data_IF_900987218928
#
_entry.id   IF_900987218928
#
_cell.length_a   1.000
_cell.length_b   1.000
_cell.length_c   1.000
_cell.angle_alpha   90.00
_cell.angle_beta   90.00
_cell.angle_gamma   90.00
#
_symmetry.space_group_name_H-M   'P 1'
#
loop_
_entity.id
_entity.type
_entity.pdbx_description
1 polymer ?
#
# COMPACT_ATOMS: atom_id res chain seq x y z
N UNK A 1 13.80 0.27 18.00
CA UNK A 1 13.07 -1.09 18.21
C UNK A 1 11.94 -1.61 18.33
N UNK A 2 11.00 -0.41 19.21
CA UNK A 2 9.72 -0.86 19.02
C UNK A 2 8.76 -0.40 17.63
N UNK A 3 9.22 0.65 16.98
CA UNK A 3 8.26 1.02 15.80
C UNK A 3 8.70 0.32 14.62
N UNK A 4 9.89 -0.52 14.47
CA UNK A 4 10.28 -1.44 13.25
C UNK A 4 9.30 -2.88 13.70
N UNK A 5 9.69 -3.19 15.11
CA UNK A 5 8.17 -4.09 15.50
C UNK A 5 6.91 -3.94 15.05
N UNK A 6 6.17 -3.03 15.69
CA UNK A 6 4.88 -2.26 15.06
C UNK A 6 4.98 -2.38 13.44
N UNK A 7 5.68 -1.85 12.62
CA UNK A 7 5.80 -1.81 11.16
C UNK A 7 6.02 -3.50 10.65
N UNK A 8 6.94 -4.07 11.07
CA UNK A 8 7.12 -5.67 10.63
C UNK A 8 6.16 -6.74 11.55
N UNK A 9 5.11 -6.29 12.40
CA UNK A 9 4.32 -6.99 13.06
C UNK A 9 2.96 -7.60 12.13
N UNK A 10 2.99 -8.74 12.29
CA UNK A 10 1.76 -9.56 11.84
C UNK A 10 0.60 -9.07 12.25
N UNK A 11 -0.60 -9.22 11.58
CA UNK A 11 -1.85 -8.67 11.67
C UNK A 11 -2.35 -9.56 13.36
N UNK A 12 -2.12 -10.96 13.62
CA UNK A 12 -2.30 -11.51 14.79
C UNK A 12 -1.68 -11.13 15.67
N UNK A 13 0.04 -10.33 15.65
CA UNK A 13 0.32 -9.96 16.54
C UNK A 13 0.07 -8.67 17.30
N UNK A 14 -0.42 -8.02 15.94
CA UNK A 14 -0.82 -6.89 16.40
C UNK A 14 -1.92 -6.55 16.71
N UNK A 15 -3.07 -7.95 16.62
CA UNK A 15 -4.31 -7.60 17.27
C UNK A 15 -4.41 -8.09 19.15
N UNK A 16 -3.26 -9.26 18.93
CA UNK A 16 -2.75 -9.62 20.24
C UNK A 16 -2.47 -8.01 21.44
N UNK A 17 -1.91 -7.17 20.86
CA UNK A 17 -0.82 -6.33 21.15
C UNK A 17 -2.04 -4.61 21.11
N UNK A 18 -3.05 -5.44 20.57
CA UNK A 18 -3.78 -3.93 21.18
C UNK A 18 -5.02 -4.52 22.08
N UNK A 19 -5.36 -5.89 22.09
CA UNK A 19 -5.72 -6.13 23.04
C UNK A 19 -5.42 -6.45 24.39
N UNK A 20 -3.72 -6.61 24.53
CA UNK A 20 -2.96 -6.47 25.20
C UNK A 20 -3.26 -4.56 25.95
N UNK A 21 -3.12 -3.49 25.06
CA UNK A 21 -3.16 -2.27 25.24
C UNK A 21 -4.87 -1.55 25.63
N UNK A 22 -5.64 -2.43 25.13
CA UNK A 22 -7.11 -2.42 25.83
C UNK A 22 -7.57 -1.69 24.47
N UNK A 23 -7.24 -1.70 23.31
CA UNK A 23 -7.58 -0.91 21.85
C UNK A 23 -8.52 -1.57 20.92
N UNK A 24 -9.00 -1.40 20.29
CA UNK A 24 -9.87 -2.46 19.07
C UNK A 24 -9.11 -2.74 18.38
N UNK A 25 -9.54 -4.67 18.22
CA UNK A 25 -8.34 -5.37 17.17
C UNK A 25 -9.04 -5.12 15.64
N UNK A 26 -10.20 -4.76 15.46
CA UNK A 26 -10.76 -4.10 14.23
C UNK A 26 -10.40 -3.44 13.31
N UNK A 27 -9.97 -3.74 11.91
CA UNK A 27 -9.36 -3.09 10.54
C UNK A 27 -8.22 -3.74 10.47
N UNK A 28 -7.50 -3.35 9.24
CA UNK A 28 -6.61 -3.97 8.70
C UNK A 28 -5.20 -3.73 9.07
N UNK A 29 -4.32 -4.27 8.73
CA UNK A 29 -3.18 -4.37 9.59
C UNK A 29 -2.89 -2.79 9.94
N UNK A 30 -2.51 -2.03 8.48
CA UNK A 30 -2.62 -0.68 8.81
C UNK A 30 -2.91 0.34 9.77
N UNK A 31 -4.30 -0.22 9.61
CA UNK A 31 -5.69 0.66 10.96
C UNK A 31 -4.59 0.12 12.41
N UNK A 32 -5.01 -0.88 12.21
CA UNK A 32 -4.30 -1.10 13.81
C UNK A 32 -2.71 -0.97 14.22
N UNK A 33 -1.73 -1.04 12.73
CA UNK A 33 -0.38 -0.14 12.98
C UNK A 33 -0.89 1.58 13.71
N UNK A 34 -1.36 2.19 12.55
CA UNK A 34 -1.86 3.39 13.32
C UNK A 34 -2.34 3.58 14.52
N UNK A 35 -3.10 2.65 14.44
CA UNK A 35 -3.77 3.19 16.25
C UNK A 35 -2.34 2.38 17.53
N UNK A 36 -2.07 1.26 17.26
CA UNK A 36 -0.93 0.98 17.93
C UNK A 36 0.01 1.78 18.38
N UNK A 37 0.71 2.88 16.73
CA UNK A 37 1.96 4.04 17.18
C UNK A 37 1.20 5.18 17.72
N UNK A 38 -0.03 5.35 17.23
CA UNK A 38 -0.60 6.82 18.05
C UNK A 38 -1.02 6.39 19.76
N UNK A 39 -1.07 4.90 20.06
CA UNK A 39 -0.93 4.71 21.51
C UNK A 39 0.25 4.63 22.60
N UNK A 40 1.38 3.76 21.41
CA UNK A 40 3.04 3.69 22.15
C UNK A 40 3.70 4.64 21.85
N UNK A 41 3.45 5.08 20.73
CA UNK A 41 4.93 5.86 20.26
C UNK A 41 4.14 7.60 20.16
N UNK A 42 3.28 7.51 20.14
CA UNK A 42 2.25 9.15 20.07
C UNK A 42 1.85 9.12 21.18
N UNK A 43 1.49 8.60 22.16
CA UNK A 43 0.89 8.51 23.55
C UNK A 43 0.27 10.03 24.31
N UNK A 44 1.57 10.90 24.24
CA UNK A 44 1.59 12.12 24.92
C UNK A 44 1.12 13.29 23.73
N UNK A 45 0.92 12.98 22.38
CA UNK A 45 0.38 13.67 21.06
C UNK A 45 -0.79 13.79 20.92
N UNK A 46 -1.64 14.49 21.37
CA UNK A 46 -3.09 15.27 20.67
C UNK A 46 -3.50 15.02 19.19
N UNK A 47 -4.12 14.19 18.72
CA UNK A 47 -4.36 13.96 17.50
C UNK A 47 -5.75 14.19 17.35
N UNK A 48 -6.42 14.73 18.17
CA UNK A 48 -7.65 14.99 17.85
C UNK A 48 -7.69 16.62 16.85
N UNK A 49 -8.59 16.22 16.21
CA UNK A 49 -9.03 17.15 14.28
C UNK A 49 -8.80 18.49 15.41
N UNK A 50 -9.18 19.16 16.19
CA UNK A 50 -8.97 20.68 16.68
C UNK A 50 -7.02 20.23 17.09
N UNK A 51 -6.36 19.96 17.97
CA UNK A 51 -5.01 19.61 18.03
C UNK A 51 -4.23 19.60 16.34
N UNK A 52 -4.79 18.79 15.32
CA UNK A 52 -4.65 18.64 14.34
C UNK A 52 -4.36 19.96 13.00
N UNK A 53 -5.25 20.88 13.04
CA UNK A 53 -5.75 22.26 12.66
C UNK A 53 -4.73 22.82 13.35
N UNK A 54 -4.21 23.04 14.69
CA UNK A 54 -3.62 23.73 15.15
C UNK A 54 -1.62 23.86 15.01
N UNK A 55 -1.69 22.38 14.74
CA UNK A 55 -0.26 22.03 14.61
C UNK A 55 0.50 22.65 13.27
N UNK A 56 1.86 22.43 13.37
CA UNK A 56 2.61 23.16 12.73
C UNK A 56 3.07 22.22 11.56
N UNK A 57 3.86 22.64 10.35
CA UNK A 57 3.98 22.34 9.46
C UNK A 57 5.00 20.74 9.29
N UNK A 58 6.09 21.47 10.42
CA UNK A 58 7.16 20.63 11.01
C UNK A 58 6.80 19.50 11.36
N UNK A 59 5.85 19.83 12.37
CA UNK A 59 5.00 18.93 13.37
C UNK A 59 4.72 17.35 12.90
N UNK A 60 3.66 18.00 11.91
CA UNK A 60 2.82 16.97 10.94
C UNK A 60 3.64 16.47 10.11
N UNK A 61 4.68 16.92 9.43
CA UNK A 61 5.57 15.99 8.93
C UNK A 61 6.38 15.37 9.97
N UNK A 62 6.63 15.40 10.51
CA UNK A 62 7.59 14.40 12.02
C UNK A 62 6.44 13.58 12.10
N UNK A 63 5.00 13.49 12.47
CA UNK A 63 4.00 12.58 13.30
C UNK A 63 3.85 12.08 11.51
N UNK A 64 4.07 12.18 10.44
CA UNK A 64 3.33 11.42 9.23
C UNK A 64 4.37 10.73 9.44
N UNK A 65 5.90 11.14 9.41
CA UNK A 65 7.31 10.33 9.46
C UNK A 65 7.03 8.71 9.95
N UNK A 66 6.86 9.12 11.35
CA UNK A 66 6.28 8.21 12.15
C UNK A 66 5.06 7.13 11.65
N UNK A 67 4.40 7.68 11.35
CA UNK A 67 3.42 6.56 10.71
C UNK A 67 3.62 6.07 9.52
N UNK A 68 5.22 6.26 8.82
CA UNK A 68 5.54 5.87 7.73
C UNK A 68 5.11 6.28 6.42
N UNK A 69 4.30 7.02 6.82
CA UNK A 69 3.37 7.67 5.04
C UNK A 69 4.16 8.78 4.97
N UNK A 70 3.45 9.09 3.50
CA UNK A 70 4.33 10.32 2.75
C UNK A 70 4.25 11.59 3.36
N UNK A 71 4.81 12.33 4.01
CA UNK A 71 5.15 13.77 4.37
C UNK A 71 5.60 14.84 4.33
N UNK A 72 5.65 14.39 2.82
CA UNK A 72 5.79 15.62 2.08
C UNK A 72 4.21 16.19 1.34
N UNK A 73 4.45 17.81 0.56
CA UNK A 73 3.36 18.95 0.56
C UNK A 73 3.20 19.95 1.32
N UNK A 74 2.15 20.07 0.83
CA UNK A 74 1.42 21.26 1.49
C UNK A 74 0.80 21.05 2.71
N UNK A 75 0.68 22.40 4.14
CA UNK A 75 0.64 22.21 5.10
C UNK A 75 -1.20 21.26 5.03
N UNK A 76 -1.92 22.00 4.27
CA UNK A 76 -2.99 21.45 4.01
C UNK A 76 -3.37 19.90 3.57
N UNK A 77 -2.56 19.67 2.36
CA UNK A 77 -2.42 18.45 2.06
C UNK A 77 -1.89 17.21 3.06
N UNK A 78 -0.88 18.04 3.89
CA UNK A 78 -0.47 16.94 5.48
C UNK A 78 -1.90 16.92 6.56
N UNK A 79 -2.30 17.84 6.84
CA UNK A 79 -3.62 17.88 7.68
C UNK A 79 -4.33 16.52 7.13
N UNK A 80 -5.15 16.82 5.92
CA UNK A 80 -6.00 15.78 5.49
C UNK A 80 -4.81 14.55 5.52
N UNK A 81 -3.89 14.21 4.90
CA UNK A 81 -3.28 13.29 4.65
C UNK A 81 -3.14 12.66 6.44
N UNK A 82 -2.82 13.02 7.10
CA UNK A 82 -3.18 12.81 8.72
C UNK A 82 -4.20 11.97 9.41
N UNK A 83 -5.39 12.89 8.87
CA UNK A 83 -6.82 12.85 9.70
C UNK A 83 -7.06 11.83 8.65
N UNK A 84 -7.25 11.83 7.36
CA UNK A 84 -7.75 10.41 6.70
C UNK A 84 -6.81 9.17 7.39
N UNK A 85 -5.85 9.18 7.61
CA UNK A 85 -5.14 7.64 8.17
C UNK A 85 -5.16 7.62 9.83
N UNK A 86 -5.61 8.31 10.23
CA UNK A 86 -6.17 7.80 11.54
C UNK A 86 -7.10 7.91 11.14
N UNK A 87 -8.07 8.09 10.84
CA UNK A 87 -9.74 7.63 11.05
C UNK A 87 -10.37 6.70 9.58
N UNK A 88 -9.90 6.90 8.79
CA UNK A 88 -10.10 5.66 7.76
C UNK A 88 -9.34 4.83 7.11
N UNK A 89 -9.90 3.39 6.69
CA UNK A 89 -9.18 2.47 6.20
C UNK A 89 -9.14 3.02 4.92
N UNK A 90 -7.44 2.67 4.12
CA UNK A 90 -7.51 3.45 2.36
C UNK A 90 -7.79 2.48 1.77
N UNK A 91 -8.16 0.79 2.12
CA UNK A 91 -9.05 0.24 1.26
C UNK A 91 -10.20 0.08 1.06
N UNK A 92 -11.09 0.56 2.40
CA UNK A 92 -12.40 1.25 2.19
C UNK A 92 -12.69 2.41 2.08
N UNK A 93 -12.10 3.48 2.31
CA UNK A 93 -12.61 4.76 1.70
C UNK A 93 -12.24 4.78 0.19
N UNK A 94 -12.89 4.18 -0.59
CA UNK A 94 -12.36 4.26 -2.30
C UNK A 94 -13.75 5.33 -2.78
N UNK A 95 -13.58 5.88 -4.32
CA UNK A 95 -14.52 6.43 -5.01
C UNK A 95 -15.35 6.13 -5.51
N UNK A 96 -15.57 5.18 -5.78
CA UNK A 96 -16.50 4.02 -5.82
C UNK A 96 -17.70 4.03 -4.40
N UNK A 97 -16.99 3.97 -3.11
CA UNK A 97 -17.77 4.35 -2.20
C UNK A 97 -18.26 5.14 -1.68
N UNK A 98 -18.06 6.10 -2.15
CA UNK A 98 -18.47 7.70 -2.30
C UNK A 98 -20.00 7.99 -2.72
N UNK A 99 -20.02 7.17 -3.90
CA UNK A 99 -21.56 6.90 -4.51
C UNK A 99 -22.28 6.62 -3.94
N UNK A 100 -22.33 5.64 -2.87
CA UNK A 100 -23.21 5.07 -1.56
C UNK A 100 -23.85 5.79 -0.53
N UNK A 101 -22.30 6.75 -0.34
CA UNK A 101 -22.62 7.75 0.99
C UNK A 101 -23.82 8.72 0.61
N UNK A 102 -24.01 8.85 2.46
CA UNK A 102 -24.82 9.92 2.26
C UNK A 102 -24.40 11.70 2.03
N UNK A 103 -25.63 12.17 1.88
CA UNK A 103 -25.24 14.07 1.58
C UNK A 103 -24.42 14.58 2.80
N UNK A 104 -25.07 14.21 3.94
CA UNK A 104 -24.34 14.49 5.43
C UNK A 104 -23.36 14.28 6.15
N UNK A 105 -22.61 12.62 5.54
CA UNK A 105 -21.85 11.64 5.48
C UNK A 105 -20.52 13.25 4.51
N UNK A 106 -20.82 12.77 3.34
CA UNK A 106 -20.33 13.65 2.49
C UNK A 106 -19.79 14.82 2.96
N UNK A 107 -20.90 15.44 3.56
CA UNK A 107 -20.63 16.98 4.18
C UNK A 107 -19.44 17.28 5.29
N UNK A 108 -19.50 16.02 6.51
CA UNK A 108 -18.54 15.97 7.03
C UNK A 108 -17.20 15.62 6.87
N UNK A 109 -17.19 14.73 5.77
CA UNK A 109 -16.02 14.52 4.86
C UNK A 109 -15.52 15.69 4.92
N UNK A 110 -16.43 16.76 3.56
CA UNK A 110 -15.88 17.60 3.37
C UNK A 110 -15.36 18.60 4.49
N UNK A 111 -16.06 19.01 5.46
CA UNK A 111 -15.79 19.70 6.50
C UNK A 111 -14.28 19.07 7.13
N UNK A 112 -13.93 17.98 7.24
CA UNK A 112 -12.77 17.35 7.84
C UNK A 112 -11.61 17.69 7.13
N UNK A 113 -11.86 17.59 5.67
CA UNK A 113 -11.11 17.58 4.31
C UNK A 113 -10.40 18.86 4.13
N UNK A 114 -10.90 20.32 5.45
CA UNK A 114 -11.39 21.33 4.77
C UNK A 114 -11.88 21.63 3.46
N UNK A 115 -12.00 21.39 2.52
CA UNK A 115 -13.13 21.49 1.30
C UNK A 115 -14.16 22.06 1.61
N UNK A 116 -14.88 23.17 0.35
CA UNK A 116 -15.79 23.88 -0.04
C UNK A 116 -17.09 22.80 0.46
N UNK A 117 -18.22 23.55 1.54
CA UNK A 117 -19.19 22.72 2.26
C UNK A 117 -20.51 23.01 0.89
N UNK A 118 -19.95 23.83 0.19
CA UNK A 118 -21.64 24.36 -0.83
C UNK A 118 -21.50 23.03 -2.04
N UNK A 119 -22.75 23.08 -2.02
CA UNK A 119 -23.08 21.94 -3.68
C UNK A 119 -23.77 21.23 -3.21
N UNK A 120 -24.78 20.32 -4.14
CA UNK A 120 -25.19 19.00 -3.96
C UNK A 120 -24.76 17.70 -3.58
N UNK A 121 -25.00 16.64 -3.51
CA UNK A 121 -24.48 15.38 -2.91
C UNK A 121 -23.29 15.37 -3.87
N UNK A 122 -23.59 14.78 -5.33
CA UNK A 122 -22.70 14.96 -6.45
C UNK A 122 -21.49 15.92 -6.35
N UNK A 123 -21.49 17.11 -6.29
CA UNK A 123 -20.59 18.30 -5.93
C UNK A 123 -19.29 17.91 -5.09
N UNK A 124 -20.37 17.61 -3.69
CA UNK A 124 -19.28 17.60 -2.57
C UNK A 124 -18.76 15.85 -2.66
N UNK A 125 -19.39 14.57 -2.85
CA UNK A 125 -18.76 13.41 -3.73
C UNK A 125 -17.53 14.01 -4.65
N UNK A 126 -17.73 14.81 -5.79
CA UNK A 126 -16.78 15.50 -6.77
C UNK A 126 -15.37 15.93 -5.42
N UNK A 127 -15.55 16.65 -5.24
CA UNK A 127 -14.80 17.38 -3.85
C UNK A 127 -13.78 16.46 -3.52
N UNK A 128 -14.54 15.37 -2.28
CA UNK A 128 -13.87 14.12 -1.93
C UNK A 128 -12.87 13.30 -2.82
N UNK A 129 -14.07 12.82 -3.92
CA UNK A 129 -12.91 12.10 -4.63
C UNK A 129 -11.72 12.54 -5.50
N UNK A 130 -11.33 14.37 -5.53
CA UNK A 130 -10.49 14.87 -5.84
C UNK A 130 -9.47 14.68 -4.45
N UNK A 131 -9.62 14.87 -3.56
CA UNK A 131 -8.72 14.86 -2.43
C UNK A 131 -8.38 13.30 -2.35
N UNK A 132 -9.01 12.21 -2.28
CA UNK A 132 -8.61 11.00 -2.42
C UNK A 132 -7.96 10.46 -3.96
N UNK A 133 -8.11 11.03 -5.09
CA UNK A 133 -7.50 11.30 -6.28
C UNK A 133 -6.15 11.96 -5.86
N UNK A 134 -5.88 12.74 -5.81
CA UNK A 134 -4.31 13.75 -5.19
C UNK A 134 -3.67 13.38 -4.50
N UNK A 135 -4.31 12.17 -3.03
CA UNK A 135 -3.93 11.41 -2.46
C UNK A 135 -3.76 10.39 -2.80
N UNK A 136 -3.45 9.59 -3.54
CA UNK A 136 -3.69 8.21 -3.86
C UNK A 136 -2.54 7.86 -3.57
N UNK A 137 -1.95 6.86 -2.40
CA UNK A 137 -0.57 6.22 -1.77
C UNK A 137 0.04 6.74 -0.80
N UNK A 138 -0.14 7.98 -0.99
CA UNK A 138 0.18 9.60 -0.14
C UNK A 138 -0.47 8.99 1.53
N UNK A 139 -1.72 7.83 2.06
CA UNK A 139 -1.83 8.07 3.39
C UNK A 139 -2.28 6.56 3.18
N UNK A 140 -2.45 5.89 4.31
CA UNK A 140 -3.04 4.47 5.14
C UNK A 140 -2.10 2.96 4.53
N UNK A 141 -0.95 3.36 3.56
CA UNK A 141 0.19 2.76 3.86
C UNK A 141 1.50 3.32 4.17
N UNK A 142 2.26 2.43 4.31
CA UNK A 142 3.83 2.19 5.08
C UNK A 142 4.45 2.60 3.65
N UNK A 143 5.34 3.36 3.59
CA UNK A 143 6.57 3.61 2.97
C UNK A 143 7.36 2.50 2.57
N UNK A 144 7.44 1.74 0.92
CA UNK A 144 8.31 0.75 0.58
C UNK A 144 9.62 0.70 1.09
N UNK A 145 10.23 2.49 1.01
CA UNK A 145 11.52 2.32 1.84
C UNK A 145 11.71 1.71 3.18
N UNK A 146 11.42 2.20 4.03
CA UNK A 146 11.25 1.80 5.54
C UNK A 146 11.07 0.39 5.34
N UNK A 147 10.46 -0.76 5.14
CA UNK A 147 10.32 -2.02 4.57
C UNK A 147 11.76 -2.52 4.73
N UNK A 148 12.37 -1.85 3.64
CA UNK A 148 13.56 -2.47 3.08
C UNK A 148 14.85 -2.15 3.82
N UNK A 149 14.89 -0.64 4.38
CA UNK A 149 16.16 0.10 4.87
C UNK A 149 16.12 -0.09 6.64
N UNK A 150 14.87 -0.72 7.03
CA UNK A 150 14.63 -0.04 8.23
C UNK A 150 14.33 1.37 8.12
N UNK A 151 13.94 1.71 9.90
CA UNK A 151 14.02 3.25 9.94
C UNK A 151 15.18 3.68 10.24
N UNK A 152 15.58 4.84 9.59
CA UNK A 152 16.55 5.26 9.86
C UNK A 152 16.27 6.07 11.43
N UNK A 153 18.00 5.46 11.93
CA UNK A 153 18.27 5.68 13.48
C UNK A 153 18.17 6.76 13.83
N UNK A 154 18.20 8.18 13.35
CA UNK A 154 17.27 9.13 13.54
C UNK A 154 16.35 9.71 14.20
N UNK A 155 15.10 8.91 14.24
CA UNK A 155 13.88 9.40 15.11
C UNK A 155 14.06 9.39 16.48
N UNK A 156 14.71 10.45 16.78
CA UNK A 156 15.18 11.11 17.97
C UNK A 156 14.39 12.16 18.44
N UNK A 157 13.06 11.34 19.57
CA UNK A 157 11.48 12.14 19.48
C UNK A 157 12.75 13.49 20.23
N UNK A 158 13.19 14.20 19.82
CA UNK A 158 13.20 15.80 21.03
C UNK A 158 12.03 16.25 21.15
N UNK A 159 11.81 15.64 22.64
CA UNK A 159 10.40 16.20 23.48
C UNK A 159 10.42 17.97 23.13
N UNK A 160 9.34 18.01 22.26
CA UNK A 160 8.92 19.76 22.15
C UNK A 160 9.36 20.29 23.27
N UNK A 161 10.60 21.24 23.50
CA UNK A 161 10.38 22.32 23.99
C UNK A 161 10.66 23.46 23.31
N UNK A 162 9.45 23.92 23.35
CA UNK A 162 9.03 25.05 22.82
C UNK A 162 10.89 26.09 22.96
N UNK A 163 10.98 26.51 21.46
CA UNK A 163 11.70 28.03 21.42
C UNK A 163 11.23 28.25 20.29
N UNK A 164 10.55 29.79 20.12
CA UNK A 164 10.50 30.55 18.73
C UNK A 164 11.79 30.77 17.71
N UNK A 165 12.12 29.98 16.47
CA UNK A 165 12.26 30.93 15.54
C UNK A 165 11.83 30.63 14.00
N UNK A 166 11.66 31.59 13.08
CA UNK A 166 10.89 31.65 12.15
C UNK A 166 12.07 31.50 10.95
N UNK A 167 11.99 30.10 10.69
CA UNK A 167 13.60 30.37 9.54
C UNK A 167 12.31 29.01 8.64
N UNK A 168 12.16 29.48 7.66
CA UNK A 168 12.04 28.90 5.86
C UNK A 168 12.70 27.75 5.66
N UNK A 169 12.38 26.28 6.01
CA UNK A 169 13.24 25.02 6.06
C UNK A 169 12.49 24.81 4.41
N UNK A 170 13.76 24.98 3.51
CA UNK A 170 13.50 24.66 2.02
C UNK A 170 13.27 23.24 2.10
N UNK A 171 12.31 22.67 0.90
CA UNK A 171 12.07 21.35 0.97
C UNK A 171 13.18 20.74 0.57
N UNK A 172 13.74 19.47 2.02
CA UNK A 172 14.18 18.19 1.92
C UNK A 172 13.56 17.08 1.48
N UNK A 173 13.87 17.19 -0.23
CA UNK A 173 13.75 16.53 -0.46
C UNK A 173 14.54 15.04 -0.55
N UNK A 174 14.11 14.44 0.98
CA UNK A 174 14.64 12.99 0.96
C UNK A 174 13.48 12.04 -0.11
N UNK A 175 13.72 12.22 -1.26
CA UNK A 175 13.25 10.87 -2.16
C UNK A 175 14.86 10.87 -2.84
N UNK A 176 15.73 10.12 -2.03
CA UNK A 176 17.16 9.61 -2.39
C UNK A 176 16.47 8.12 -3.13
N UNK A 177 16.20 8.35 -4.65
CA UNK A 177 15.80 7.02 -5.46
C UNK A 177 16.66 6.53 -5.29
N UNK A 178 16.83 5.56 -4.68
CA UNK A 178 17.97 4.66 -4.61
C UNK A 178 17.73 3.47 -5.53
N UNK A 179 18.10 3.84 -6.78
CA UNK A 179 18.19 3.33 -7.85
C UNK A 179 19.33 1.86 -7.88
N UNK A 180 18.33 0.72 -6.47
CA UNK A 180 18.59 -1.15 -6.50
C UNK A 180 17.56 -1.74 -7.30
N UNK A 181 18.00 -2.40 -8.34
CA UNK A 181 17.22 -2.96 -9.11
C UNK A 181 16.39 -3.84 -8.14
N UNK A 182 14.88 -3.34 -9.12
CA UNK A 182 14.00 -4.18 -7.80
C UNK A 182 13.82 -6.07 -8.04
N UNK A 183 14.67 -6.28 -7.14
CA UNK A 183 14.74 -7.55 -6.46
C UNK A 183 13.16 -7.86 -5.72
N UNK A 184 12.41 -8.52 -7.22
CA UNK A 184 10.80 -8.84 -6.96
C UNK A 184 10.65 -9.96 -6.25
N UNK A 185 11.59 -10.95 -5.83
CA UNK A 185 11.99 -12.00 -5.12
C UNK A 185 11.76 -12.28 -3.88
N UNK A 186 12.41 -10.84 -2.59
CA UNK A 186 12.10 -10.50 -1.48
C UNK A 186 10.72 -11.07 -0.86
N UNK A 187 10.41 -12.16 -0.39
CA UNK A 187 8.73 -12.37 0.38
C UNK A 187 8.67 -10.77 0.56
N UNK A 188 7.53 -10.52 0.09
CA UNK A 188 6.26 -9.65 0.78
C UNK A 188 6.22 -9.83 2.47
N UNK A 189 6.60 -8.63 3.18
CA UNK A 189 5.97 -8.88 4.55
C UNK A 189 4.78 -9.46 4.83
N UNK A 190 4.55 -10.48 5.72
CA UNK A 190 3.98 -11.32 6.23
C UNK A 190 2.58 -10.81 6.38
N UNK A 191 2.62 -9.31 6.71
CA UNK A 191 1.26 -8.37 6.81
C UNK A 191 0.28 -7.93 5.22
N UNK A 192 1.39 -7.90 4.41
CA UNK A 192 0.85 -7.91 3.38
C UNK A 192 -0.04 -8.95 2.84
N UNK A 193 0.56 -10.65 2.71
CA UNK A 193 -0.11 -11.57 2.83
C UNK A 193 -1.50 -12.03 3.49
N UNK A 194 -1.62 -11.38 4.71
CA UNK A 194 -2.85 -11.31 5.36
C UNK A 194 -3.35 -10.33 5.11
N UNK A 195 -3.06 -9.36 4.49
CA UNK A 195 -3.67 -7.97 3.99
C UNK A 195 -4.79 -8.33 2.78
N UNK A 196 -3.85 -9.07 1.88
CA UNK A 196 -4.56 -9.81 0.56
C UNK A 196 -5.54 -10.96 0.89
N UNK A 197 -5.65 -11.27 1.97
CA UNK A 197 -5.78 -12.49 2.33
C UNK A 197 -7.38 -12.01 3.09
N UNK A 198 -6.90 -11.07 3.86
CA UNK A 198 -8.35 -10.11 3.85
C UNK A 198 -9.08 -9.49 3.09
N UNK A 199 -8.85 -9.15 1.94
CA UNK A 199 -9.09 -8.12 0.50
C UNK A 199 -10.07 -9.34 -0.04
N UNK A 200 -9.47 -10.63 -0.47
CA UNK A 200 -10.38 -11.25 -0.90
C UNK A 200 -11.44 -12.21 -0.87
N UNK A 201 -11.07 -11.87 1.07
CA UNK A 201 -12.95 -12.35 1.81
C UNK A 201 -13.56 -10.94 2.17
N UNK A 202 -13.49 -9.97 1.59
CA UNK A 202 -14.22 -8.50 2.06
C UNK A 202 -15.39 -8.59 1.96
N UNK A 203 -16.59 -8.41 2.72
CA UNK A 203 -17.93 -9.02 2.41
C UNK A 203 -18.38 -10.20 2.14
N UNK A 204 -17.75 -11.57 1.71
CA UNK A 204 -18.14 -12.60 2.13
C UNK A 204 -19.17 -12.66 2.46
N UNK A 205 -19.73 -12.60 3.19
CA UNK A 205 -21.00 -12.83 3.64
C UNK A 205 -21.93 -12.28 2.81
N UNK A 206 -21.71 -11.21 1.76
CA UNK A 206 -22.87 -10.98 0.51
C UNK A 206 -22.46 -11.51 -0.49
N UNK A 207 -21.67 -12.58 -0.72
CA UNK A 207 -21.59 -13.22 -2.17
C UNK A 207 -22.56 -14.32 -1.90
N UNK A 208 -22.23 -15.11 -3.18
CA UNK A 208 -23.35 -16.01 -3.37
C UNK A 208 -22.31 -17.52 -2.93
N UNK A 209 -22.88 -18.51 -2.21
CA UNK A 209 -21.72 -19.25 -1.40
C UNK A 209 -21.04 -20.34 -2.17
N UNK A 210 -21.33 -20.23 -3.78
CA UNK A 210 -20.41 -20.98 -4.67
C UNK A 210 -19.00 -20.12 -4.86
N UNK A 211 -19.29 -18.31 -5.07
CA UNK A 211 -18.32 -17.87 -4.71
C UNK A 211 -17.10 -17.03 -3.63
N UNK A 212 -18.01 -18.03 -2.65
CA UNK A 212 -17.56 -17.67 -1.14
C UNK A 212 -17.04 -19.01 -0.93
N UNK A 213 -17.02 -20.04 -1.34
CA UNK A 213 -16.19 -21.03 -1.67
C UNK A 213 -14.47 -21.32 -2.10
N UNK A 214 -14.95 -20.48 -3.45
CA UNK A 214 -13.27 -20.12 -4.39
C UNK A 214 -12.97 -19.55 -3.41
N UNK A 215 -13.18 -18.32 -3.46
CA UNK A 215 -12.39 -17.14 -2.55
C UNK A 215 -11.39 -17.53 -1.66
N UNK A 216 -12.52 -18.93 -0.49
CA UNK A 216 -11.42 -19.36 0.42
C UNK A 216 -10.27 -19.90 -0.24
N UNK A 217 -10.67 -21.08 -1.35
CA UNK A 217 -9.76 -21.72 -1.67
C UNK A 217 -8.51 -20.95 -2.33
N UNK A 218 -8.58 -19.90 -2.58
CA UNK A 218 -7.82 -19.03 -3.14
C UNK A 218 -6.89 -18.19 -1.86
N UNK A 219 -7.64 -17.80 -0.87
CA UNK A 219 -7.44 -17.29 0.15
C UNK A 219 -6.30 -18.50 0.94
N UNK A 220 -6.57 -19.51 0.95
CA UNK A 220 -5.35 -20.12 1.39
C UNK A 220 -4.12 -20.45 0.91
N UNK A 221 -3.64 -19.86 -0.20
CA UNK A 221 -2.97 -20.02 -1.07
C UNK A 221 -2.05 -18.48 -2.07
N UNK A 222 -2.48 -17.50 -0.67
CA UNK A 222 -1.82 -16.22 -0.59
C UNK A 222 -0.68 -15.82 -0.94
N UNK A 223 0.60 -16.99 -0.54
CA UNK A 223 1.93 -17.05 -0.28
C UNK A 223 1.68 -17.72 -2.23
N UNK A 224 1.13 -18.29 -2.58
CA UNK A 224 1.33 -18.78 -3.88
C UNK A 224 1.47 -17.78 -5.07
N UNK A 225 0.09 -16.78 -4.60
CA UNK A 225 -0.58 -15.69 -5.30
C UNK A 225 0.62 -14.68 -5.60
N UNK A 226 1.09 -14.23 -4.17
CA UNK A 226 2.47 -13.62 -4.04
C UNK A 226 3.79 -13.76 -4.83
N UNK A 227 4.10 -15.36 -5.12
CA UNK A 227 5.15 -15.96 -5.57
C UNK A 227 4.83 -15.82 -7.32
N UNK A 228 3.52 -15.94 -7.53
CA UNK A 228 3.24 -15.96 -9.19
C UNK A 228 3.29 -14.24 -9.62
N UNK A 229 3.08 -13.13 -8.73
CA UNK A 229 2.79 -11.79 -9.62
C UNK A 229 4.76 -11.72 -8.88
N UNK A 230 5.49 -11.61 -8.20
CA UNK A 230 7.37 -11.37 -8.11
C UNK A 230 7.89 -11.92 -9.44
N UNK A 231 7.39 -13.31 -9.69
CA UNK A 231 7.80 -13.58 -11.11
C UNK A 231 7.24 -13.26 -12.40
N UNK A 232 5.94 -12.65 -11.92
CA UNK A 232 5.81 -11.86 -13.74
C UNK A 232 6.09 -10.77 -13.31
N UNK A 233 6.86 -10.06 -12.24
CA UNK A 233 7.41 -8.80 -12.22
C UNK A 233 8.22 -8.46 -13.06
N UNK A 234 9.29 -9.61 -12.28
CA UNK A 234 10.86 -9.93 -12.74
C UNK A 234 10.67 -10.28 -14.49
N UNK A 235 10.07 -10.83 -14.84
CA UNK A 235 9.34 -11.44 -15.95
C UNK A 235 9.44 -10.08 -17.04
N UNK A 236 8.56 -9.17 -16.53
CA UNK A 236 7.97 -7.82 -17.13
C UNK A 236 8.59 -6.77 -17.10
N UNK A 237 9.83 -6.73 -16.72
CA UNK A 237 10.68 -5.56 -16.18
C UNK A 237 10.05 -4.54 -14.92
N UNK A 238 9.10 -5.55 -14.08
CA UNK A 238 8.21 -4.62 -12.98
C UNK A 238 7.24 -4.01 -13.45
N UNK A 239 6.44 -3.82 -15.12
CA UNK A 239 5.29 -3.66 -15.49
C UNK A 239 4.09 -4.41 -14.72
N UNK A 240 2.69 -3.65 -14.23
CA UNK A 240 2.18 -4.64 -14.08
C UNK A 240 0.70 -3.68 -14.32
N UNK A 241 -0.28 -4.47 -15.95
CA UNK A 241 -1.37 -3.70 -16.69
C UNK A 241 -2.01 -4.85 -16.76
N UNK A 242 -2.86 -4.87 -17.65
CA UNK A 242 -3.52 -5.79 -18.34
C UNK A 242 -3.29 -7.20 -18.98
N UNK A 243 -1.78 -6.68 -19.51
CA UNK A 243 -1.33 -8.47 -19.91
C UNK A 243 -1.03 -8.86 -19.44
N UNK A 244 -0.53 -8.51 -17.77
CA UNK A 244 0.21 -9.13 -16.38
C UNK A 244 -0.62 -9.57 -15.74
N UNK A 245 -2.30 -8.69 -15.89
CA UNK A 245 -3.32 -9.59 -15.26
C UNK A 245 -3.87 -10.87 -16.06
N UNK A 246 -4.09 -10.86 -17.10
CA UNK A 246 -4.21 -11.70 -18.13
C UNK A 246 -3.16 -12.92 -17.92
N UNK A 247 -2.23 -12.34 -17.54
CA UNK A 247 -1.49 -13.73 -17.54
C UNK A 247 -1.09 -14.25 -16.37
N UNK A 248 -1.49 -13.57 -15.30
CA UNK A 248 -1.75 -14.33 -14.20
C UNK A 248 -3.43 -14.86 -13.71
N UNK A 249 -4.02 -14.45 -14.43
CA UNK A 249 -5.39 -15.42 -14.53
C UNK A 249 -5.43 -16.89 -15.15
N UNK A 250 -4.35 -17.25 -16.09
CA UNK A 250 -3.80 -18.09 -17.31
C UNK A 250 -3.05 -18.69 -16.48
N UNK A 251 -1.77 -18.62 -15.69
CA UNK A 251 -1.08 -19.11 -14.85
C UNK A 251 -2.15 -19.85 -13.73
N UNK A 252 -2.82 -19.30 -13.19
CA UNK A 252 -3.50 -19.54 -12.19
C UNK A 252 -4.86 -20.60 -12.37
N UNK A 253 -5.10 -20.30 -13.54
CA UNK A 253 -6.11 -21.76 -13.96
C UNK A 253 -5.27 -22.67 -14.47
N UNK A 254 -4.36 -22.55 -15.01
CA UNK A 254 -3.25 -23.81 -15.30
C UNK A 254 -2.93 -24.48 -13.81
N UNK A 255 -2.84 -24.13 -12.92
CA UNK A 255 -2.70 -23.99 -11.30
C UNK A 255 -3.77 -25.11 -10.57
N UNK A 256 -5.07 -24.93 -11.31
CA UNK A 256 -6.23 -25.12 -11.12
C UNK A 256 -7.13 -24.60 -9.86
N UNK A 257 -7.08 -22.90 -10.18
CA UNK A 257 -7.74 -22.32 -9.24
C UNK A 257 -9.21 -22.07 -9.94
N UNK A 258 -9.92 -21.84 -9.05
CA UNK A 258 -11.29 -21.64 -9.07
C UNK A 258 -11.75 -20.31 -9.61
N UNK A 259 -11.45 -19.99 -11.38
CA UNK A 259 -11.71 -18.61 -11.45
C UNK A 259 -12.77 -18.61 -12.71
N UNK A 260 -13.60 -19.47 -12.51
CA UNK A 260 -14.65 -19.32 -13.76
C UNK A 260 -15.95 -18.41 -13.34
N UNK A 261 -15.77 -18.02 -11.88
CA UNK A 261 -16.59 -16.51 -12.01
C UNK A 261 -16.20 -15.36 -12.24
N UNK A 262 -16.63 -14.26 -13.05
CA UNK A 262 -15.76 -12.80 -13.05
C UNK A 262 -15.89 -11.95 -11.98
N UNK A 263 -16.58 -12.36 -10.81
CA UNK A 263 -16.39 -11.97 -9.61
C UNK A 263 -15.21 -12.11 -8.76
N UNK A 264 -14.62 -13.65 -9.11
CA UNK A 264 -13.77 -14.08 -8.09
C UNK A 264 -12.41 -13.63 -8.88
N UNK A 265 -11.98 -13.89 -10.32
CA UNK A 265 -11.69 -13.17 -11.10
C UNK A 265 -11.32 -11.62 -10.86
N UNK A 266 -12.24 -10.73 -10.86
CA UNK A 266 -11.89 -9.68 -10.79
C UNK A 266 -11.64 -9.29 -9.14
N UNK A 267 -12.16 -9.62 -8.07
CA UNK A 267 -10.93 -10.04 -6.90
C UNK A 267 -9.97 -10.26 -7.08
N UNK A 268 -9.14 -11.67 -7.61
CA UNK A 268 -8.19 -11.91 -7.30
C UNK A 268 -7.45 -11.05 -7.90
N UNK A 269 -7.48 -10.25 -9.54
CA UNK A 269 -6.82 -9.32 -10.36
C UNK A 269 -6.81 -8.08 -9.03
N UNK A 270 -7.65 -7.20 -8.39
CA UNK A 270 -7.77 -6.35 -7.63
C UNK A 270 -6.57 -6.77 -6.64
N UNK A 271 -6.91 -7.90 -5.70
CA UNK A 271 -5.60 -7.92 -5.00
C UNK A 271 -4.34 -8.44 -5.39
N UNK A 272 -4.32 -9.07 -6.48
CA UNK A 272 -3.10 -9.24 -7.13
C UNK A 272 -2.32 -7.76 -7.32
N UNK A 273 -3.06 -6.47 -8.01
CA UNK A 273 -2.65 -5.73 -8.54
C UNK A 273 -2.05 -4.67 -7.11
N UNK A 274 -2.99 -4.84 -6.03
CA UNK A 274 -2.26 -4.20 -4.84
C UNK A 274 -0.97 -4.75 -4.39
N UNK A 275 -0.82 -6.15 -4.23
CA UNK A 275 0.37 -6.87 -4.16
C UNK A 275 1.64 -6.90 -5.08
N UNK A 276 1.29 -6.32 -6.51
CA UNK A 276 2.58 -6.08 -7.64
C UNK A 276 2.81 -4.73 -6.99
N UNK A 277 1.75 -3.45 -6.90
CA UNK A 277 2.31 -2.11 -5.95
C UNK A 277 3.21 -2.34 -5.30
N UNK A 278 2.61 -3.21 -4.16
CA UNK A 278 3.68 -3.17 -2.69
C UNK A 278 4.54 -3.64 -3.08
N UNK A 279 5.39 -4.36 -4.08
CA UNK A 279 6.41 -4.98 -4.45
C UNK A 279 6.87 -4.07 -5.55
N UNK A 280 6.40 -2.49 -5.78
CA UNK A 280 7.09 -1.58 -6.84
C UNK A 280 6.92 -1.42 -7.87
N UNK A 281 5.90 -2.43 -8.53
CA UNK A 281 5.63 -2.54 -9.86
C UNK A 281 5.17 -1.01 -10.57
N UNK A 282 5.00 -0.60 -11.84
CA UNK A 282 4.75 0.35 -12.06
C UNK A 282 3.15 0.10 -13.06
N UNK A 283 2.64 0.66 -12.09
CA UNK A 283 0.69 0.22 -12.29
C UNK A 283 0.37 0.84 -13.79
N UNK A 284 -0.16 0.12 -14.46
CA UNK A 284 -1.01 0.81 -15.22
C UNK A 284 -0.76 0.26 -16.92
N UNK A 285 -1.46 0.89 -18.03
CA UNK A 285 -0.77 0.58 -19.40
C UNK A 285 -0.26 2.09 -19.63
N UNK A 286 0.88 1.84 -19.19
CA UNK A 286 1.88 3.33 -19.67
C UNK A 286 1.94 3.03 -21.36
N UNK A 287 2.51 4.65 -21.79
CA UNK A 287 2.40 4.63 -23.15
C UNK A 287 3.53 3.25 -23.21
N UNK A 288 2.88 2.44 -24.83
CA UNK A 288 3.81 1.25 -24.92
C UNK A 288 5.43 1.45 -25.47
N UNK A 289 6.31 1.94 -24.71
CA UNK A 289 7.09 2.16 -25.04
C UNK A 289 7.58 0.36 -25.40
N UNK A 290 7.60 0.02 -27.25
CA UNK A 290 7.60 -0.78 -27.36
C UNK A 290 9.19 -1.13 -26.24
N UNK A 291 8.72 -2.64 -26.39
CA UNK A 291 9.95 -3.52 -25.55
C UNK A 291 11.18 -3.55 -27.00
N UNK A 292 12.15 -3.15 -26.70
CA UNK A 292 13.24 -3.31 -27.68
C UNK A 292 13.71 -4.82 -27.63
N UNK A 293 12.86 -5.28 -28.77
CA UNK A 293 12.84 -6.93 -29.04
C UNK A 293 14.43 -7.06 -29.65
N UNK A 294 15.12 -6.24 -29.67
CA UNK A 294 16.33 -6.55 -29.98
C UNK A 294 17.71 -7.13 -29.10
N UNK A 295 17.45 -6.64 -27.81
CA UNK A 295 17.75 -5.81 -26.33
C UNK A 295 17.04 -7.35 -26.00
N UNK A 296 15.96 -7.52 -25.87
CA UNK A 296 15.47 -8.89 -25.08
C UNK A 296 16.18 -10.21 -25.90
N UNK A 297 15.96 -9.79 -27.16
CA UNK A 297 16.82 -11.61 -28.04
C UNK A 297 18.07 -11.20 -27.58
N UNK A 298 18.86 -10.25 -27.61
CA UNK A 298 20.03 -10.08 -27.64
C UNK A 298 20.23 -11.07 -25.96
N UNK A 299 20.04 -10.60 -24.75
CA UNK A 299 19.86 -11.16 -23.98
C UNK A 299 19.62 -12.71 -23.46
N UNK A 300 18.62 -12.62 -24.61
CA UNK A 300 18.60 -14.49 -24.69
C UNK A 300 19.51 -15.24 -25.34
N UNK A 301 19.99 -14.37 -26.75
CA UNK A 301 21.26 -14.87 -27.28
C UNK A 301 22.28 -15.62 -26.20
N UNK A 302 22.70 -14.12 -25.75
CA UNK A 302 23.88 -14.34 -24.85
C UNK A 302 23.48 -15.21 -23.27
N UNK A 303 22.73 -15.90 -22.73
CA UNK A 303 22.49 -16.84 -21.82
C UNK A 303 22.43 -18.27 -22.82
N UNK A 304 22.09 -18.04 -24.47
CA UNK A 304 22.33 -19.44 -25.27
C UNK A 304 23.73 -19.73 -25.26
N UNK A 305 24.20 -18.26 -25.60
CA UNK A 305 26.14 -18.97 -25.69
C UNK A 305 26.62 -19.31 -24.05
N UNK A 306 26.61 -18.80 -22.82
CA UNK A 306 27.01 -19.30 -21.72
C UNK A 306 26.57 -20.77 -21.54
N UNK A 307 24.98 -21.11 -22.09
CA UNK A 307 24.54 -22.40 -21.62
C UNK A 307 25.68 -23.16 -22.65
N UNK A 308 25.98 -23.00 -24.28
CA UNK A 308 26.47 -23.80 -25.19
C UNK A 308 27.93 -23.92 -24.32
N UNK A 309 29.11 -23.11 -23.64
CA UNK A 309 30.15 -23.10 -23.16
C UNK A 309 30.12 -24.35 -22.19
N UNK A 310 29.04 -24.28 -20.96
CA UNK A 310 29.11 -25.30 -20.06
C UNK A 310 28.48 -26.50 -20.84
N UNK A 311 28.23 -26.59 -21.82
CA UNK A 311 27.74 -27.94 -22.16
C UNK A 311 29.12 -29.00 -23.09
N UNK A 312 29.99 -27.65 -23.58
CA UNK A 312 31.43 -28.08 -23.95
C UNK A 312 32.45 -28.38 -22.97
N UNK A 313 32.06 -27.60 -21.49
CA UNK A 313 33.40 -27.92 -20.47
C UNK A 313 32.69 -29.72 -19.97
N UNK A 314 31.38 -29.84 -19.89
CA UNK A 314 31.20 -31.00 -19.64
C UNK A 314 31.31 -32.26 -20.51
N UNK A 315 32.05 -32.31 -21.68
CA UNK A 315 32.25 -33.32 -22.67
C UNK A 315 33.66 -33.78 -22.69
N UNK A 316 34.51 -32.94 -21.93
CA UNK A 316 36.19 -33.31 -22.14
C UNK A 316 36.22 -33.66 -20.67
N UNK A 317 35.73 -34.81 -19.89
CA UNK A 317 36.08 -35.37 -18.99
C UNK A 317 35.59 -37.20 -19.52
#
# INVERSE_FOLDING_TARGET
MLLDALFRGRLVELRERAEEAGLSKSGSVEVLRARLIQNQVLGDVDLSWDSIQSMSHKDIGGVLKLFGVKSSGSHKERRQRLWMHLNFDSRRLTVERLAEMERDELHELCQRLELPLTGNRTVLMGHVAGVLTSQANGWGRIKRSLWRSGLPEVFEVEAVAAEDDSEVVEAEQDDAVVDLEPEFEVPSPNAVLEDAGDALIHELDKTEPSVQGDLLTIQARVEDLERMIGTILRGHGGRWGSEEEALLIRLAERRGWPLERDEVRSRVIGVATNIAEIKGAEIGDGPKQRVDSVEALDRVRERMRYAETLISETNEE
#
